data_IF_752478266307
#
_entry.id   IF_752478266307
#
_cell.length_a   1.000
_cell.length_b   1.000
_cell.length_c   1.000
_cell.angle_alpha   90.00
_cell.angle_beta   90.00
_cell.angle_gamma   90.00
#
_symmetry.space_group_name_H-M   'P 1'
#
loop_
_entity.id
_entity.type
_entity.pdbx_description
1 polymer ?
#
# COMPACT_ATOMS: atom_id res chain seq x y z
N UNK A 1 -2.06 -10.10 13.64
CA UNK A 1 -2.65 -9.29 12.71
C UNK A 1 -1.84 -9.54 11.45
N UNK A 2 -3.43 -9.53 10.41
CA UNK A 2 -3.08 -9.47 9.27
C UNK A 2 -3.36 -8.41 8.02
N UNK A 3 -3.20 -7.11 7.39
CA UNK A 3 -3.56 -6.89 6.11
C UNK A 3 -4.14 -7.68 5.02
N UNK A 4 -5.23 -7.42 5.04
CA UNK A 4 -5.80 -8.41 3.37
C UNK A 4 -6.42 -6.61 2.61
N UNK A 5 -6.20 -7.12 1.13
CA UNK A 5 -6.63 -5.85 0.28
C UNK A 5 -6.52 -7.07 -1.14
N UNK A 6 -7.68 -6.43 -2.03
CA UNK A 6 -8.16 -6.47 -3.06
C UNK A 6 -8.07 -5.46 -4.31
N UNK A 7 -7.61 -5.46 -5.39
CA UNK A 7 -7.74 -4.27 -6.20
C UNK A 7 -8.61 -4.69 -7.25
N UNK A 8 -9.47 -3.47 -8.05
CA UNK A 8 -10.53 -3.70 -8.59
C UNK A 8 -10.89 -2.11 -9.32
N UNK A 9 -11.75 -2.32 -10.27
CA UNK A 9 -12.49 -1.08 -11.00
C UNK A 9 -13.67 -0.70 -9.61
N UNK A 10 -13.44 0.21 -9.43
CA UNK A 10 -14.39 1.17 -8.86
C UNK A 10 -16.05 0.31 -8.31
N UNK A 11 -16.51 0.57 -9.48
CA UNK A 11 -17.61 -0.24 -9.61
C UNK A 11 -17.79 -1.60 -8.65
N UNK A 12 -17.46 -2.10 -8.92
CA UNK A 12 -16.92 -4.04 -8.52
C UNK A 12 -16.78 -3.56 -6.84
N UNK A 13 -15.73 -2.92 -6.89
CA UNK A 13 -15.09 -2.57 -5.22
C UNK A 13 -16.01 -2.39 -4.08
N UNK A 14 -16.97 -1.58 -4.84
CA UNK A 14 -17.67 -0.49 -3.72
C UNK A 14 -18.55 -1.88 -3.73
N UNK A 15 -19.56 -2.43 -5.03
CA UNK A 15 -20.16 -3.78 -4.79
C UNK A 15 -20.35 -4.55 -3.49
N UNK A 16 -18.79 -4.68 -3.80
CA UNK A 16 -18.20 -6.07 -2.94
C UNK A 16 -17.94 -5.53 -1.21
N UNK A 17 -17.83 -3.98 -1.12
CA UNK A 17 -17.95 -3.89 0.37
C UNK A 17 -19.68 -3.71 0.87
N UNK A 18 -20.70 -3.40 0.07
CA UNK A 18 -21.40 -3.24 0.69
C UNK A 18 -22.08 -4.70 1.08
N UNK A 19 -21.35 -5.76 0.43
CA UNK A 19 -21.56 -7.32 1.33
C UNK A 19 -20.78 -7.23 2.21
N UNK A 20 -19.62 -7.07 2.66
CA UNK A 20 -18.94 -7.21 3.59
C UNK A 20 -18.83 -6.06 4.22
N UNK A 21 -19.70 -5.41 5.73
CA UNK A 21 -19.47 -4.91 6.83
C UNK A 21 -18.06 -4.56 7.29
N UNK A 22 -17.00 -3.57 7.15
CA UNK A 22 -16.01 -3.40 8.18
C UNK A 22 -14.72 -3.38 6.93
N UNK A 23 -15.11 -3.37 5.67
CA UNK A 23 -14.16 -3.06 4.96
C UNK A 23 -13.71 -1.85 4.19
N UNK A 24 -12.71 -0.96 4.61
CA UNK A 24 -12.60 -0.20 3.63
C UNK A 24 -12.41 0.02 2.15
N UNK A 25 -12.46 1.26 1.82
CA UNK A 25 -12.69 1.82 0.47
C UNK A 25 -11.39 3.13 -0.10
N UNK A 26 -10.77 2.80 -0.85
CA UNK A 26 -10.39 3.63 -1.42
C UNK A 26 -10.21 3.85 -2.96
N UNK A 27 -9.60 4.96 -3.80
CA UNK A 27 -10.09 4.97 -5.22
C UNK A 27 -8.99 5.69 -5.97
N UNK A 28 -8.63 5.54 -6.89
CA UNK A 28 -7.59 5.80 -7.48
C UNK A 28 -8.60 6.06 -9.24
N UNK A 29 -9.40 7.47 -9.66
CA UNK A 29 -9.49 7.07 -11.10
C UNK A 29 -10.92 6.13 -11.36
N UNK A 30 -10.62 4.96 -12.45
CA UNK A 30 -11.69 4.31 -11.97
C UNK A 30 -11.27 2.95 -11.62
N UNK A 31 -10.33 2.72 -10.92
CA UNK A 31 -9.46 1.64 -9.70
C UNK A 31 -10.01 2.00 -8.70
N UNK A 32 -10.27 0.66 -7.66
CA UNK A 32 -9.84 0.78 -6.50
C UNK A 32 -9.47 -0.42 -5.54
N UNK A 33 -8.98 0.13 -4.68
CA UNK A 33 -8.79 -0.75 -3.24
C UNK A 33 -9.67 -1.19 -1.83
N UNK A 34 -9.61 -2.48 -1.92
CA UNK A 34 -10.51 -2.44 -0.35
C UNK A 34 -9.27 -3.62 0.53
N UNK A 35 -9.92 -2.97 1.75
CA UNK A 35 -8.52 -3.25 2.79
C UNK A 35 -9.44 -3.29 3.97
N UNK A 36 -9.12 -4.31 4.64
CA UNK A 36 -8.88 -4.68 6.18
C UNK A 36 -8.11 -5.39 6.85
N UNK A 37 -8.16 -5.20 8.11
CA UNK A 37 -7.29 -6.00 9.10
C UNK A 37 -8.15 -7.19 9.98
N UNK A 38 -7.00 -8.34 9.96
CA UNK A 38 -7.83 -9.37 11.16
C UNK A 38 -6.45 -10.06 11.87
N UNK A 39 -6.79 -10.93 12.62
CA UNK A 39 -6.12 -12.17 12.87
C UNK A 39 -6.27 -13.07 12.37
N UNK A 40 -7.11 -13.50 11.66
CA UNK A 40 -6.88 -14.48 10.44
C UNK A 40 -6.28 -14.84 9.29
N UNK A 41 -5.42 -15.97 8.61
CA UNK A 41 -4.85 -15.35 7.25
C UNK A 41 -5.89 -15.75 6.43
N UNK A 42 -7.20 -16.54 6.42
CA UNK A 42 -8.29 -16.58 5.48
C UNK A 42 -9.05 -14.99 5.07
N UNK A 43 -8.37 -14.84 4.31
CA UNK A 43 -10.03 -13.34 3.69
C UNK A 43 -10.50 -13.49 2.86
N UNK A 44 -11.90 -12.69 2.78
CA UNK A 44 -13.41 -12.49 2.35
C UNK A 44 -12.81 -12.26 1.46
N UNK A 45 -12.03 -11.90 0.94
CA UNK A 45 -11.55 -11.69 -0.82
C UNK A 45 -11.15 -13.07 -1.56
N UNK A 46 -11.80 -13.51 -2.64
CA UNK A 46 -10.77 -14.09 -3.49
C UNK A 46 -9.97 -14.22 -4.42
N UNK A 47 -9.97 -12.74 -4.74
CA UNK A 47 -8.65 -12.68 -4.91
C UNK A 47 -7.62 -11.29 -4.23
N UNK A 48 -7.44 -12.16 -2.85
CA UNK A 48 -6.41 -11.61 -2.20
C UNK A 48 -4.72 -11.17 -1.91
N UNK A 49 -4.68 -9.79 -1.77
CA UNK A 49 -3.09 -9.69 -1.49
C UNK A 49 -2.55 -9.66 -0.24
N UNK A 50 -2.47 -10.77 0.91
CA UNK A 50 -2.51 -10.95 2.29
C UNK A 50 -1.21 -10.54 2.63
N UNK A 51 -0.47 -9.91 4.08
CA UNK A 51 0.36 -9.81 4.60
C UNK A 51 0.37 -9.78 5.98
N UNK A 52 1.35 -10.02 6.29
CA UNK A 52 2.02 -10.16 7.45
C UNK A 52 2.63 -8.85 8.30
N UNK A 53 1.62 -8.16 9.46
CA UNK A 53 2.16 -6.95 9.59
C UNK A 53 2.99 -6.89 10.72
N UNK A 54 4.32 -6.27 10.32
CA UNK A 54 5.86 -6.14 10.89
C UNK A 54 6.01 -5.68 12.14
N UNK A 55 5.27 -4.25 11.42
CA UNK A 55 5.33 -2.80 12.08
C UNK A 55 3.65 -2.45 11.28
N UNK A 56 2.79 -1.57 12.34
CA UNK A 56 2.40 -0.74 12.50
C UNK A 56 1.85 0.06 13.39
N UNK A 57 1.55 1.72 12.72
CA UNK A 57 0.93 2.68 13.74
C UNK A 57 -0.15 3.30 13.08
N UNK A 58 -1.03 3.70 14.06
CA UNK A 58 -2.28 4.61 14.03
C UNK A 58 -3.78 3.66 13.68
N UNK A 59 -5.00 4.04 14.08
CA UNK A 59 -5.99 3.48 12.88
C UNK A 59 -5.92 3.93 11.60
N UNK A 60 -6.62 3.09 10.97
CA UNK A 60 -7.18 3.45 9.68
C UNK A 60 -8.07 3.95 9.70
N UNK A 61 -8.63 4.92 9.22
CA UNK A 61 -9.02 5.63 8.11
C UNK A 61 -9.40 5.94 7.29
N UNK A 62 -11.04 6.94 6.30
CA UNK A 62 -11.01 7.63 5.10
C UNK A 62 -9.82 8.63 5.35
N UNK A 63 -8.92 8.65 4.76
CA UNK A 63 -8.06 9.16 4.36
C UNK A 63 -6.92 8.69 3.16
N UNK A 64 -6.36 9.97 2.28
CA UNK A 64 -4.91 9.97 1.15
C UNK A 64 -4.44 8.52 1.53
N UNK A 65 -4.22 7.69 0.95
CA UNK A 65 -3.31 6.21 1.04
C UNK A 65 -2.63 6.34 -0.13
N UNK A 66 -1.03 5.95 0.08
CA UNK A 66 -0.35 5.89 -0.66
C UNK A 66 -0.08 4.17 -0.07
N UNK A 67 -0.01 3.40 -1.82
CA UNK A 67 0.64 1.69 -0.66
C UNK A 67 1.59 1.85 -1.81
N UNK A 68 2.92 0.94 -1.56
CA UNK A 68 4.09 0.41 -2.21
C UNK A 68 3.93 -1.11 -2.05
N UNK A 69 4.08 -1.66 -3.48
CA UNK A 69 4.56 -2.93 -3.55
C UNK A 69 5.32 -3.53 -4.08
N UNK A 70 6.16 -4.09 -2.91
CA UNK A 70 7.99 -4.13 -3.09
C UNK A 70 8.01 -5.74 -3.10
N UNK A 71 8.09 -6.38 -4.72
CA UNK A 71 8.60 -7.71 -5.02
C UNK A 71 10.01 -7.66 -4.87
N UNK A 72 9.99 -8.84 -3.44
CA UNK A 72 11.35 -9.42 -3.99
C UNK A 72 11.33 -10.92 -3.48
N UNK A 73 12.31 -11.33 -4.21
CA UNK A 73 12.40 -13.07 -4.27
C UNK A 73 13.01 -13.28 -2.64
N UNK A 74 12.15 -14.72 -2.27
CA UNK A 74 13.11 -15.42 -1.12
C UNK A 74 14.50 -15.14 -1.04
N UNK A 75 15.58 -15.04 -1.31
CA UNK A 75 16.63 -15.25 -1.61
C UNK A 75 17.52 -13.78 -0.94
N UNK A 76 16.50 -12.46 -0.79
CA UNK A 76 17.02 -11.05 -0.67
C UNK A 76 16.05 -10.89 0.28
N UNK A 77 15.44 -11.43 1.00
CA UNK A 77 14.25 -11.16 2.47
C UNK A 77 15.12 -10.24 3.69
N UNK A 78 16.74 -11.38 4.10
CA UNK A 78 17.00 -10.94 5.04
C UNK A 78 17.23 -9.32 5.26
N UNK A 79 17.62 -8.85 3.99
CA UNK A 79 18.87 -7.37 4.35
C UNK A 79 17.35 -6.18 3.97
N UNK A 80 16.28 -6.76 3.52
CA UNK A 80 14.92 -6.28 3.27
C UNK A 80 14.61 -5.75 4.47
N UNK A 81 14.32 -6.80 5.41
CA UNK A 81 13.76 -6.88 7.22
C UNK A 81 14.36 -5.06 7.69
N UNK A 82 15.85 -4.94 7.78
CA UNK A 82 16.49 -3.86 8.26
C UNK A 82 16.21 -2.83 7.43
N UNK A 83 15.98 -2.41 6.13
CA UNK A 83 15.20 -1.70 5.44
C UNK A 83 13.72 -1.08 5.55
N UNK A 84 13.21 -2.49 6.07
CA UNK A 84 11.96 -1.85 6.89
C UNK A 84 11.98 -1.14 8.22
N UNK A 85 12.82 -1.61 8.53
CA UNK A 85 13.35 -1.05 10.22
C UNK A 85 13.18 0.65 9.54
N UNK A 86 13.99 1.09 9.52
CA UNK A 86 14.55 2.43 9.01
C UNK A 86 13.56 2.90 8.08
N UNK A 87 12.58 2.16 7.71
CA UNK A 87 11.56 2.89 7.04
C UNK A 87 10.16 3.15 8.09
N UNK A 88 10.25 2.56 8.75
CA UNK A 88 9.38 2.43 10.23
C UNK A 88 9.46 3.86 11.52
N UNK A 89 11.14 3.80 11.26
CA UNK A 89 11.47 4.96 11.87
C UNK A 89 11.36 6.16 11.44
N UNK A 90 11.59 6.41 10.02
CA UNK A 90 10.97 7.70 9.15
C UNK A 90 9.77 7.47 8.99
N UNK A 91 8.92 6.90 9.28
CA UNK A 91 7.45 7.55 8.95
C UNK A 91 6.99 7.41 10.55
N UNK A 92 7.51 7.20 11.59
CA UNK A 92 7.02 7.68 12.41
C UNK A 92 7.14 9.36 13.04
N UNK A 93 8.56 9.23 12.70
CA UNK A 93 8.92 11.01 12.83
C UNK A 93 8.51 11.89 11.86
N UNK A 94 7.55 11.16 10.48
CA UNK A 94 6.84 11.73 9.47
C UNK A 94 5.65 12.64 9.62
N UNK A 95 5.68 14.32 9.47
CA UNK A 95 4.73 15.27 10.31
C UNK A 95 3.20 14.96 8.65
N UNK A 96 2.69 14.20 9.35
CA UNK A 96 1.48 14.34 8.47
C UNK A 96 1.30 13.05 7.77
N UNK A 97 2.01 11.87 7.95
CA UNK A 97 1.39 10.42 8.39
C UNK A 97 0.68 10.12 9.59
N UNK A 98 -0.81 9.50 9.14
CA UNK A 98 -1.36 9.01 10.06
C UNK A 98 -1.62 7.90 10.50
N UNK A 99 -1.56 7.09 9.73
CA UNK A 99 -1.32 5.67 9.94
C UNK A 99 -0.34 4.80 9.20
N UNK A 100 0.17 3.63 9.22
CA UNK A 100 0.74 2.97 8.29
C UNK A 100 1.08 1.42 8.72
N UNK A 101 1.28 0.95 7.72
CA UNK A 101 1.18 -1.00 7.60
C UNK A 101 2.62 -1.18 7.10
N UNK A 102 3.74 -1.93 7.86
CA UNK A 102 4.62 -2.44 6.90
C UNK A 102 4.43 -4.18 7.19
N UNK A 103 4.44 -4.64 5.85
CA UNK A 103 4.21 -6.23 6.10
C UNK A 103 4.81 -7.04 4.92
N UNK A 104 5.27 -8.09 5.10
CA UNK A 104 5.39 -9.22 4.01
C UNK A 104 4.36 -9.96 3.65
N UNK A 105 4.20 -10.36 2.52
CA UNK A 105 3.38 -11.30 1.79
C UNK A 105 3.07 -12.71 2.13
N UNK A 106 2.01 -12.95 2.49
CA UNK A 106 1.48 -14.62 3.46
C UNK A 106 1.74 -15.49 1.88
N UNK A 107 1.74 -15.22 0.74
CA UNK A 107 2.04 -15.96 -0.41
C UNK A 107 2.50 -15.25 -1.48
N UNK A 108 3.31 -15.81 -1.68
CA UNK A 108 4.64 -15.43 -3.11
C UNK A 108 5.13 -14.80 -2.23
N UNK A 109 6.52 -13.69 -3.06
CA UNK A 109 7.82 -13.12 -2.48
C UNK A 109 7.35 -11.60 -3.17
N UNK A 110 7.50 -10.84 -1.26
CA UNK A 110 7.54 -9.59 -1.16
C UNK A 110 7.06 -8.88 -0.12
N UNK A 111 6.90 -7.80 -0.08
CA UNK A 111 6.24 -6.64 1.12
C UNK A 111 5.49 -5.68 0.88
N UNK A 112 4.84 -5.23 1.43
CA UNK A 112 4.16 -3.91 1.67
C UNK A 112 4.35 -2.86 2.30
N UNK A 113 4.29 -1.09 1.88
CA UNK A 113 4.27 -0.14 2.77
C UNK A 113 3.10 0.64 2.55
N UNK A 114 1.80 0.48 2.99
CA UNK A 114 0.99 1.04 3.15
C UNK A 114 0.79 1.95 3.83
N UNK A 115 0.62 3.75 3.65
CA UNK A 115 0.85 4.47 4.71
C UNK A 115 -0.47 5.95 4.11
N UNK A 116 -1.28 5.82 5.22
CA UNK A 116 -2.30 6.86 5.46
C UNK A 116 -1.69 8.43 5.91
N UNK A 117 -2.33 9.26 4.85
CA UNK A 117 -1.48 10.97 4.66
C UNK A 117 -2.84 11.95 5.45
N UNK A 118 -2.41 12.90 5.93
CA UNK A 118 -3.61 14.26 6.25
C UNK A 118 -3.81 14.54 5.20
N UNK A 119 -2.98 14.89 3.92
CA UNK A 119 -3.86 15.12 3.01
C UNK A 119 -2.58 14.79 1.67
N UNK A 120 -3.39 14.83 0.84
CA UNK A 120 -2.92 14.57 -0.33
C UNK A 120 -1.25 15.45 -1.13
N UNK A 121 -1.70 16.67 -0.46
CA UNK A 121 -0.74 17.78 -0.37
C UNK A 121 0.45 17.25 0.52
N UNK A 122 0.73 16.83 1.76
CA UNK A 122 2.07 15.93 2.30
C UNK A 122 2.25 14.79 1.52
N UNK A 123 1.66 13.74 1.11
CA UNK A 123 2.54 12.89 0.11
C UNK A 123 3.59 13.46 -0.36
N UNK A 124 2.67 14.13 -1.57
CA UNK A 124 3.27 15.18 -2.47
C UNK A 124 4.64 15.62 -1.87
N UNK A 125 4.99 16.50 -0.74
CA UNK A 125 6.28 17.09 0.13
C UNK A 125 7.12 16.15 0.49
N UNK A 126 6.76 14.85 0.76
CA UNK A 126 7.17 13.93 1.38
C UNK A 126 7.74 13.29 0.38
N UNK A 127 7.35 12.86 -1.09
CA UNK A 127 8.13 12.35 -2.21
C UNK A 127 9.27 13.63 -2.59
N UNK A 128 9.74 14.38 -2.12
CA UNK A 128 10.53 15.41 -2.32
C UNK A 128 11.58 15.08 -1.81
N UNK A 129 11.39 14.78 -0.38
CA UNK A 129 12.49 14.56 0.32
C UNK A 129 13.33 13.64 0.12
N UNK A 130 14.68 13.67 0.87
CA UNK A 130 15.81 12.61 0.82
C UNK A 130 15.34 11.29 1.12
N UNK A 131 14.14 11.07 2.31
CA UNK A 131 14.06 9.98 3.04
C UNK A 131 13.21 9.17 1.90
N UNK A 132 12.25 9.79 1.12
CA UNK A 132 11.64 8.94 0.03
C UNK A 132 12.54 8.32 -0.82
N UNK A 133 13.30 8.96 -1.30
CA UNK A 133 14.19 8.99 -2.44
C UNK A 133 15.08 7.73 -2.22
N UNK A 134 15.66 7.81 -0.78
CA UNK A 134 16.44 6.68 -0.76
C UNK A 134 15.99 5.58 -0.19
N UNK A 135 14.48 5.70 0.49
CA UNK A 135 13.96 4.43 0.70
C UNK A 135 12.79 3.70 0.09
N UNK A 136 11.65 4.45 -0.82
CA UNK A 136 10.64 4.22 -1.39
C UNK A 136 10.55 4.18 -2.66
N UNK A 137 11.94 4.53 -3.22
CA UNK A 137 11.56 4.67 -4.76
C UNK A 137 12.20 3.62 -5.29
N UNK A 138 11.71 2.95 -6.59
CA UNK A 138 11.95 2.16 -7.32
C UNK A 138 13.62 1.61 -7.68
N UNK A 139 14.28 2.51 -7.22
CA UNK A 139 15.38 2.64 -7.37
C UNK A 139 16.02 1.82 -6.29
N UNK A 140 15.83 3.35 -4.97
CA UNK A 140 16.49 3.04 -3.76
C UNK A 140 15.78 1.05 -3.55
N UNK A 141 14.52 0.83 -4.04
CA UNK A 141 14.18 -1.05 -3.59
C UNK A 141 15.05 -1.58 -4.32
N UNK A 142 15.34 -1.14 -5.87
CA UNK A 142 15.77 -2.34 -6.77
C UNK A 142 17.30 -3.25 -6.19
N UNK A 143 18.07 -2.55 -5.61
CA UNK A 143 19.05 -2.78 -4.81
C UNK A 143 19.01 -4.35 -4.21
N UNK A 144 17.48 -4.56 -4.02
CA UNK A 144 17.13 -5.50 -3.19
C UNK A 144 16.61 -6.84 -4.07
N UNK A 145 16.59 -6.36 -5.53
CA UNK A 145 16.28 -7.25 -6.45
C UNK A 145 17.24 -8.05 -7.11
N UNK A 146 17.26 -9.50 -7.45
CA UNK A 146 17.68 -10.11 -8.32
C UNK A 146 17.55 -9.86 -9.80
N UNK A 147 18.29 -9.97 -11.30
CA UNK A 147 18.11 -8.91 -12.18
C UNK A 147 17.56 -10.24 -13.23
N UNK A 148 16.92 -11.17 -12.48
CA UNK A 148 15.52 -12.25 -12.93
C UNK A 148 14.07 -11.67 -12.55
N UNK A 149 14.21 -10.98 -11.11
CA UNK A 149 13.09 -10.31 -10.70
C UNK A 149 13.01 -9.36 -11.60
N UNK A 150 14.17 -8.00 -11.74
CA UNK A 150 13.57 -6.89 -12.47
C UNK A 150 12.53 -7.39 -13.58
N UNK A 151 12.57 -8.46 -14.36
CA UNK A 151 11.90 -8.53 -15.61
C UNK A 151 10.40 -9.03 -15.43
N UNK A 152 9.94 -9.84 -14.24
CA UNK A 152 9.03 -10.59 -13.61
C UNK A 152 7.92 -9.87 -12.98
N UNK A 153 8.20 -8.83 -12.07
CA UNK A 153 7.14 -7.99 -11.60
C UNK A 153 7.75 -6.31 -10.76
N UNK A 154 7.23 -5.39 -10.98
CA UNK A 154 7.66 -3.95 -11.04
C UNK A 154 7.40 -3.79 -9.69
N UNK A 155 8.30 -2.57 -8.76
CA UNK A 155 7.88 -2.35 -7.74
C UNK A 155 7.25 -1.30 -8.21
N UNK A 156 6.23 -0.72 -7.26
CA UNK A 156 4.96 0.40 -7.75
C UNK A 156 4.36 0.65 -6.93
N UNK A 157 4.12 1.92 -6.84
CA UNK A 157 3.67 3.15 -5.65
C UNK A 157 2.24 3.55 -6.27
N UNK A 158 1.48 2.84 -5.95
CA UNK A 158 -0.38 3.96 -6.12
C UNK A 158 -0.55 4.90 -4.88
N UNK A 159 -1.49 6.18 -5.15
CA UNK A 159 -2.16 7.04 -4.70
C UNK A 159 -3.38 6.14 -4.77
N UNK A 160 -4.37 6.22 -3.61
CA UNK A 160 -5.46 6.08 -3.24
C UNK A 160 -6.31 7.28 -2.80
N UNK A 161 -7.12 8.06 -3.22
CA UNK A 161 -8.18 8.67 -2.33
C UNK A 161 -9.62 8.20 -1.64
N UNK A 162 -9.77 8.83 -0.79
CA UNK A 162 -11.21 8.86 -0.30
C UNK A 162 -11.99 9.05 -1.56
N UNK A 163 -13.57 8.05 -1.22
CA UNK A 163 -14.12 8.11 -2.30
C UNK A 163 -14.85 9.48 -2.76
N UNK A 164 -15.00 10.68 -1.83
CA UNK A 164 -15.46 11.83 -1.96
C UNK A 164 -14.95 12.48 -2.68
N UNK A 165 -13.69 12.23 -2.51
CA UNK A 165 -12.00 13.35 -2.96
C UNK A 165 -11.52 12.96 -4.51
N UNK A 166 -12.22 11.54 -4.92
CA UNK A 166 -11.83 11.05 -6.14
C UNK A 166 -12.93 11.38 -7.55
N UNK A 167 -12.64 12.42 -7.90
CA UNK A 167 -13.09 13.26 -8.78
C UNK A 167 -12.72 12.44 -9.80
N UNK A 168 -13.77 11.15 -10.55
CA UNK A 168 -13.92 10.80 -11.87
C UNK A 168 -14.36 12.06 -12.47
N UNK A 169 -13.30 13.15 -13.51
CA UNK A 169 -13.84 14.06 -13.63
C UNK A 169 -14.97 13.41 -15.00
N UNK A 170 -16.24 13.65 -15.22
CA UNK A 170 -17.17 13.32 -16.46
C UNK A 170 -17.07 13.76 -17.24
N UNK A 171 -16.42 14.70 -17.34
CA UNK A 171 -15.53 15.56 -18.88
C UNK A 171 -15.10 15.10 -19.87
N UNK A 172 -14.71 13.83 -19.58
CA UNK A 172 -14.28 12.96 -20.39
C UNK A 172 -15.11 11.88 -21.17
N UNK A 173 -16.48 12.03 -21.04
CA UNK A 173 -17.37 11.16 -21.91
C UNK A 173 -17.50 12.20 -22.48
N UNK A 174 -17.36 12.99 -23.26
CA UNK A 174 -18.24 13.98 -24.92
C UNK A 174 -17.17 13.73 -25.83
#
# INVERSE_FOLDING_TARGET
MKLHLTTGTITYMQSLARKHSGVSIAAMGQDAVLYYESDSNDSIFSSRQSYDLINSSGPLEDSPTSIHYIPIPGENKDPMYSHLAEVNDILSDTNGVLAYRIGEALAGDGFIVFIQWAKTSTYNDFKQTNSYRNYLTAEALSKYRTAEALFHKSISARLYLPLKDNEADPEDEF
#
